data_IF_477070696469
#
_entry.id   IF_477070696469
#
_cell.length_a   1.000
_cell.length_b   1.000
_cell.length_c   1.000
_cell.angle_alpha   90.00
_cell.angle_beta   90.00
_cell.angle_gamma   90.00
#
_symmetry.space_group_name_H-M   'P 1'
#
loop_
_entity.id
_entity.type
_entity.pdbx_description
1 polymer ?
#
# COMPACT_ATOMS: atom_id res chain seq x y z
N UNK A 1 -8.94 30.19 -10.59
CA UNK A 1 -10.13 31.03 -10.82
C UNK A 1 -11.15 31.17 -10.27
N UNK A 2 -11.97 32.62 -10.60
CA UNK A 2 -13.69 32.76 -9.55
C UNK A 2 -14.63 32.35 -10.31
N UNK A 3 -15.88 32.59 -9.96
CA UNK A 3 -16.93 31.80 -10.40
C UNK A 3 -17.34 31.42 -12.05
N UNK A 4 -16.77 32.23 -12.75
CA UNK A 4 -16.73 32.00 -14.22
C UNK A 4 -16.18 30.73 -14.61
N UNK A 5 -14.91 30.44 -14.32
CA UNK A 5 -14.23 29.09 -14.80
C UNK A 5 -15.26 27.85 -14.64
N UNK A 6 -15.91 28.11 -13.58
CA UNK A 6 -16.92 26.78 -13.58
C UNK A 6 -18.08 26.71 -14.53
N UNK A 7 -18.39 28.01 -14.43
CA UNK A 7 -20.28 28.51 -15.94
C UNK A 7 -19.17 27.97 -17.14
N UNK A 8 -17.56 28.65 -17.18
CA UNK A 8 -17.52 27.98 -19.13
C UNK A 8 -16.93 26.26 -19.10
N UNK A 9 -16.30 25.80 -17.58
CA UNK A 9 -16.44 24.00 -17.58
C UNK A 9 -17.97 23.87 -18.29
N UNK A 10 -19.03 23.89 -17.47
CA UNK A 10 -20.36 23.33 -18.08
C UNK A 10 -20.70 23.80 -19.71
N UNK A 11 -20.26 24.81 -20.00
CA UNK A 11 -20.01 25.27 -21.57
C UNK A 11 -19.64 24.59 -22.56
N UNK A 12 -18.23 24.39 -21.56
CA UNK A 12 -17.19 23.46 -22.54
C UNK A 12 -17.70 21.83 -22.17
N UNK A 13 -18.42 21.25 -21.52
CA UNK A 13 -18.41 19.95 -21.27
C UNK A 13 -19.49 19.47 -22.41
N UNK A 14 -20.87 20.46 -22.16
CA UNK A 14 -21.71 20.50 -23.40
C UNK A 14 -21.53 20.72 -24.70
N UNK A 15 -20.35 21.01 -25.01
CA UNK A 15 -20.19 21.68 -26.43
C UNK A 15 -18.99 20.60 -27.10
N UNK A 16 -18.45 19.86 -26.08
CA UNK A 16 -17.61 18.78 -26.80
C UNK A 16 -15.95 19.36 -26.75
N UNK A 17 -15.50 20.13 -25.56
CA UNK A 17 -13.79 21.08 -26.45
C UNK A 17 -13.37 20.47 -24.90
N UNK A 18 -12.67 19.16 -25.47
CA UNK A 18 -11.52 18.51 -24.70
C UNK A 18 -10.44 19.52 -24.26
N UNK A 19 -9.88 20.11 -25.41
CA UNK A 19 -8.83 21.08 -24.79
C UNK A 19 -8.95 22.15 -23.75
N UNK A 20 -10.24 22.72 -23.77
CA UNK A 20 -10.56 23.83 -22.78
C UNK A 20 -10.89 23.13 -21.65
N UNK A 21 -11.67 21.53 -21.67
CA UNK A 21 -11.87 21.36 -20.54
C UNK A 21 -10.66 20.95 -19.35
N UNK A 22 -9.19 20.35 -20.20
CA UNK A 22 -8.32 20.00 -19.50
C UNK A 22 -7.77 21.28 -19.08
N UNK A 23 -7.50 22.83 -19.89
CA UNK A 23 -7.29 23.89 -19.37
C UNK A 23 -7.80 24.38 -17.93
N UNK A 24 -9.13 24.13 -18.24
CA UNK A 24 -9.69 24.42 -16.95
C UNK A 24 -9.49 23.32 -15.92
N UNK A 25 -8.99 22.21 -15.89
CA UNK A 25 -8.70 21.35 -14.56
C UNK A 25 -7.35 21.77 -14.40
N UNK A 26 -6.29 22.31 -15.11
CA UNK A 26 -5.09 22.65 -14.86
C UNK A 26 -5.27 23.79 -13.88
N UNK A 27 -6.17 24.69 -14.17
CA UNK A 27 -6.59 25.84 -13.46
C UNK A 27 -7.44 25.81 -12.47
N UNK A 28 -8.03 24.68 -12.15
CA UNK A 28 -8.52 24.59 -10.92
C UNK A 28 -9.76 24.88 -10.57
N UNK A 29 -10.40 24.59 -11.81
CA UNK A 29 -12.18 24.75 -11.89
C UNK A 29 -12.80 23.27 -11.62
N UNK A 30 -13.71 23.44 -10.75
CA UNK A 30 -14.55 22.36 -9.81
C UNK A 30 -14.98 21.48 -10.76
N UNK A 31 -14.87 20.06 -11.09
CA UNK A 31 -15.73 18.89 -11.31
C UNK A 31 -17.00 18.84 -10.45
N UNK A 32 -16.73 19.09 -8.98
CA UNK A 32 -18.30 18.62 -8.23
C UNK A 32 -19.48 20.34 -8.66
N UNK A 33 -19.02 21.16 -8.87
CA UNK A 33 -19.68 22.24 -9.39
C UNK A 33 -20.64 22.21 -9.93
N UNK A 34 -21.87 22.47 -9.36
CA UNK A 34 -23.26 21.58 -10.44
C UNK A 34 -23.68 23.33 -11.15
N UNK A 35 -24.61 23.20 -11.92
CA UNK A 35 -25.34 23.74 -12.62
C UNK A 35 -26.60 24.40 -11.69
N UNK A 36 -26.39 26.00 -11.23
CA UNK A 36 -27.56 26.42 -10.81
C UNK A 36 -29.03 26.26 -11.24
N UNK A 37 -29.57 25.89 -12.61
CA UNK A 37 -30.55 25.95 -13.25
C UNK A 37 -30.88 25.05 -13.54
N UNK A 38 -30.01 23.81 -13.74
CA UNK A 38 -30.27 22.11 -13.55
C UNK A 38 -30.07 21.23 -13.08
N UNK A 39 -28.69 21.74 -11.60
CA UNK A 39 -28.50 20.84 -10.63
C UNK A 39 -27.57 19.57 -11.11
N UNK A 40 -26.94 19.54 -12.22
CA UNK A 40 -26.39 18.61 -12.87
C UNK A 40 -25.22 19.18 -12.78
N UNK A 41 -23.93 18.04 -12.94
CA UNK A 41 -22.60 18.32 -13.21
C UNK A 41 -22.28 18.22 -14.20
N UNK A 42 -21.07 19.26 -14.81
CA UNK A 42 -20.71 19.25 -15.86
C UNK A 42 -20.42 18.33 -16.67
N UNK A 43 -20.01 16.89 -16.22
CA UNK A 43 -19.64 15.63 -16.37
C UNK A 43 -21.18 14.67 -16.89
N UNK A 44 -21.75 15.00 -16.41
CA UNK A 44 -23.30 15.23 -16.74
C UNK A 44 -24.11 15.74 -17.68
N UNK A 45 -23.38 16.90 -18.07
CA UNK A 45 -23.74 17.70 -19.51
C UNK A 45 -23.27 17.69 -20.98
N UNK A 46 -22.11 16.33 -20.46
CA UNK A 46 -21.93 16.37 -21.97
C UNK A 46 -22.09 14.70 -22.36
N UNK A 47 -22.64 14.98 -23.87
CA UNK A 47 -23.04 13.54 -24.43
C UNK A 47 -21.73 12.50 -25.34
N UNK A 48 -20.58 13.66 -24.99
CA UNK A 48 -19.61 12.60 -25.26
C UNK A 48 -18.69 12.22 -24.36
N UNK A 49 -18.73 11.00 -24.94
CA UNK A 49 -17.71 9.78 -23.51
C UNK A 49 -16.23 10.24 -23.30
N UNK A 50 -15.85 10.67 -24.43
CA UNK A 50 -14.47 11.05 -24.20
C UNK A 50 -13.81 12.18 -23.27
N UNK A 51 -15.52 13.00 -23.21
CA UNK A 51 -15.16 13.90 -22.17
C UNK A 51 -15.81 13.92 -21.07
N UNK A 52 -16.68 12.44 -20.70
CA UNK A 52 -16.67 12.23 -19.24
C UNK A 52 -15.87 11.71 -18.50
N UNK A 53 -15.01 10.80 -19.89
CA UNK A 53 -13.48 10.45 -19.31
C UNK A 53 -12.26 11.05 -18.65
N UNK A 54 -12.67 12.48 -19.26
CA UNK A 54 -11.81 13.98 -19.03
C UNK A 54 -12.38 13.95 -17.21
N UNK A 55 -13.38 13.45 -16.79
CA UNK A 55 -14.13 14.25 -15.96
C UNK A 55 -13.97 12.98 -14.66
N UNK A 56 -13.41 11.97 -15.27
CA UNK A 56 -12.92 11.02 -14.54
C UNK A 56 -11.28 10.88 -14.32
N UNK A 57 -10.86 11.46 -15.32
CA UNK A 57 -9.25 11.36 -14.89
C UNK A 57 -8.82 11.94 -14.23
N UNK A 58 -9.09 13.85 -13.91
CA UNK A 58 -8.29 14.59 -13.01
C UNK A 58 -8.97 14.52 -11.58
N UNK A 59 -9.22 13.69 -10.94
CA UNK A 59 -9.28 13.77 -9.37
C UNK A 59 -9.42 12.44 -8.79
N UNK A 60 -8.19 11.67 -9.14
CA UNK A 60 -7.54 10.27 -8.96
C UNK A 60 -7.32 10.54 -7.43
N UNK A 61 -8.18 11.15 -6.67
CA UNK A 61 -7.66 10.83 -5.04
C UNK A 61 -8.56 9.43 -4.49
N UNK A 62 -9.78 8.65 -5.42
CA UNK A 62 -9.72 7.56 -5.22
C UNK A 62 -9.98 6.34 -6.05
N UNK A 63 -8.98 6.83 -7.14
CA UNK A 63 -8.75 5.66 -8.59
C UNK A 63 -7.61 5.51 -8.88
N UNK A 64 -6.43 4.92 -8.05
CA UNK A 64 -5.11 4.54 -8.49
C UNK A 64 -4.58 4.05 -10.10
N UNK A 65 -5.33 4.06 -11.05
CA UNK A 65 -5.07 3.75 -11.91
C UNK A 65 -5.16 4.25 -13.53
N UNK A 66 -4.58 5.39 -13.61
CA UNK A 66 -4.42 5.21 -15.21
C UNK A 66 -2.70 5.53 -15.53
N UNK A 67 -2.59 4.52 -16.26
CA UNK A 67 -0.83 4.75 -16.88
C UNK A 67 0.31 5.06 -16.26
N UNK A 68 0.64 4.04 -15.75
CA UNK A 68 2.35 3.29 -16.11
C UNK A 68 2.21 2.00 -15.75
N UNK A 69 2.80 1.39 -16.69
CA UNK A 69 3.26 0.58 -16.93
C UNK A 69 4.52 0.22 -15.79
N UNK A 70 4.05 -0.67 -14.31
CA UNK A 70 4.36 -0.60 -13.32
C UNK A 70 3.38 -2.07 -12.68
N UNK A 71 3.49 -2.97 -12.67
CA UNK A 71 2.99 -4.08 -11.98
C UNK A 71 2.42 -4.18 -10.93
N UNK A 72 3.39 -3.85 -9.76
CA UNK A 72 3.50 -3.81 -8.59
C UNK A 72 2.69 -2.64 -7.44
N UNK A 73 1.60 -2.31 -7.66
CA UNK A 73 1.06 -0.66 -6.65
C UNK A 73 -0.11 -1.53 -6.12
N UNK A 74 0.04 -2.12 -4.87
CA UNK A 74 -1.06 -2.43 -3.73
C UNK A 74 -0.99 -1.51 -2.89
N UNK A 75 -1.41 -0.51 -2.36
CA UNK A 75 -1.67 0.16 -0.89
C UNK A 75 -1.86 -0.30 0.29
N UNK A 76 -1.95 -1.66 0.17
CA UNK A 76 -1.96 -2.78 1.21
C UNK A 76 -1.66 -4.09 1.09
N UNK A 77 -1.53 -4.82 1.79
CA UNK A 77 -0.64 -6.18 2.21
C UNK A 77 -1.77 -7.21 3.11
N UNK A 78 -1.48 -8.20 2.80
CA UNK A 78 -2.06 -9.59 3.48
C UNK A 78 -1.29 -9.15 4.71
N UNK A 79 -1.64 -9.43 5.77
CA UNK A 79 -1.25 -9.69 6.74
C UNK A 79 -0.80 -11.18 7.28
N UNK A 80 0.55 -10.94 7.18
CA UNK A 80 1.33 -11.79 8.20
C UNK A 80 2.24 -11.77 9.63
N UNK A 81 2.72 -12.75 10.06
CA UNK A 81 3.17 -11.98 11.56
C UNK A 81 3.90 -10.97 11.49
N UNK A 82 4.90 -10.89 10.67
CA UNK A 82 6.31 -10.25 10.23
C UNK A 82 5.37 -8.38 9.82
N UNK A 83 4.42 -8.81 9.46
CA UNK A 83 3.63 -7.27 9.12
C UNK A 83 2.94 -6.93 10.52
N UNK A 84 2.53 -7.59 11.33
CA UNK A 84 2.31 -7.26 12.36
C UNK A 84 3.39 -6.49 13.34
N UNK A 85 4.56 -6.89 13.69
CA UNK A 85 5.46 -6.96 14.55
C UNK A 85 5.93 -5.64 13.95
N UNK A 86 6.03 -5.39 12.24
CA UNK A 86 6.60 -4.42 11.83
C UNK A 86 5.59 -2.54 12.14
N UNK A 87 4.33 -3.34 12.25
CA UNK A 87 3.28 -2.42 12.77
C UNK A 87 3.64 -1.83 14.03
N UNK A 88 3.84 -2.68 14.98
CA UNK A 88 4.19 -2.73 16.33
C UNK A 88 5.40 -1.61 16.54
N UNK A 89 6.80 -2.14 15.82
CA UNK A 89 8.19 -1.66 15.87
C UNK A 89 7.57 0.11 14.96
N UNK A 90 6.53 -0.08 14.45
CA UNK A 90 6.57 1.65 13.82
C UNK A 90 5.52 2.22 15.32
N UNK A 91 4.80 1.81 15.90
CA UNK A 91 4.37 2.24 16.52
C UNK A 91 5.60 2.84 17.91
N UNK A 92 6.05 1.90 18.31
CA UNK A 92 7.10 2.25 19.49
C UNK A 92 7.82 3.34 18.88
N UNK A 93 8.62 3.07 17.89
CA UNK A 93 9.36 4.12 17.51
C UNK A 93 9.06 5.57 16.90
N UNK A 94 7.87 5.59 16.32
CA UNK A 94 6.97 6.61 16.65
C UNK A 94 6.70 7.46 17.69
N UNK A 95 6.94 6.70 19.12
CA UNK A 95 6.19 7.21 20.35
C UNK A 95 6.90 8.27 20.97
N UNK A 96 8.52 8.00 20.07
CA UNK A 96 9.01 8.90 20.85
C UNK A 96 9.03 10.37 19.89
N UNK A 97 8.49 11.02 19.09
CA UNK A 97 7.93 11.92 18.87
C UNK A 97 6.52 12.37 19.35
N UNK A 98 5.96 11.70 20.46
CA UNK A 98 5.30 12.61 21.36
C UNK A 98 5.44 13.64 22.08
N UNK A 99 6.96 13.33 22.52
CA UNK A 99 7.55 14.28 23.11
C UNK A 99 7.65 15.76 22.59
N UNK A 100 7.57 16.18 21.36
CA UNK A 100 7.80 16.92 20.36
C UNK A 100 6.71 17.44 19.98
N UNK A 101 6.19 19.02 20.36
CA UNK A 101 5.17 19.76 20.00
C UNK A 101 6.19 20.94 19.15
N UNK A 102 4.96 21.16 18.31
CA UNK A 102 4.78 22.00 16.90
C UNK A 102 5.42 23.36 17.43
N UNK A 103 6.41 23.69 18.22
CA UNK A 103 7.63 24.83 18.63
C UNK A 103 8.68 23.80 18.69
N UNK A 104 8.56 22.47 18.94
CA UNK A 104 10.34 21.61 18.69
C UNK A 104 10.82 22.49 17.46
N UNK A 105 12.49 22.82 17.64
CA UNK A 105 13.41 22.85 16.76
C UNK A 105 13.48 22.04 15.73
N UNK A 106 13.54 20.75 16.07
CA UNK A 106 14.03 19.22 15.51
C UNK A 106 12.32 19.35 14.24
N UNK A 107 11.63 19.54 14.60
CA UNK A 107 9.98 19.51 13.72
C UNK A 107 10.11 20.50 12.34
N UNK A 108 11.34 21.74 12.45
CA UNK A 108 11.19 22.67 11.87
C UNK A 108 12.36 22.17 10.61
N UNK A 109 13.57 21.35 11.37
CA UNK A 109 14.49 20.83 10.94
C UNK A 109 13.60 19.81 9.70
N UNK A 110 13.19 18.59 10.26
CA UNK A 110 12.39 17.67 9.44
C UNK A 110 11.75 18.21 8.52
N UNK A 111 10.99 19.46 8.24
CA UNK A 111 10.12 20.16 7.49
C UNK A 111 11.35 20.71 6.38
N UNK A 112 11.96 21.07 6.60
CA UNK A 112 13.18 21.71 5.78
C UNK A 112 13.78 20.54 5.09
N UNK A 113 14.01 19.51 5.30
CA UNK A 113 14.66 18.23 4.91
C UNK A 113 13.45 17.97 3.95
N UNK A 114 12.13 17.56 4.27
CA UNK A 114 10.78 17.52 3.21
C UNK A 114 11.08 18.39 2.11
N UNK A 115 11.33 19.77 2.42
CA UNK A 115 11.23 20.87 1.49
C UNK A 115 11.92 20.39 0.73
N UNK A 116 14.07 20.78 0.97
CA UNK A 116 14.65 20.39 0.22
C UNK A 116 14.63 19.16 -0.30
N UNK A 117 14.79 17.75 -0.23
CA UNK A 117 15.08 16.82 -0.64
C UNK A 117 13.87 16.20 -1.35
N UNK A 118 12.45 15.69 -0.46
CA UNK A 118 11.87 15.49 -1.07
C UNK A 118 10.70 15.98 -2.37
N UNK A 119 10.62 17.06 -2.09
CA UNK A 119 9.75 18.11 -2.98
C UNK A 119 10.92 18.42 -3.83
N UNK A 120 12.23 19.30 -3.61
CA UNK A 120 12.65 19.92 -4.73
C UNK A 120 13.58 18.72 -5.69
N UNK A 121 14.23 18.00 -5.16
CA UNK A 121 14.92 17.16 -5.74
C UNK A 121 14.21 15.96 -6.32
N UNK A 122 14.04 15.01 -5.15
CA UNK A 122 13.35 13.71 -5.76
C UNK A 122 11.98 13.81 -6.45
N UNK A 123 10.94 14.61 -6.25
CA UNK A 123 9.62 15.06 -6.97
C UNK A 123 10.16 15.45 -8.54
N UNK A 124 10.91 16.43 -8.49
CA UNK A 124 11.23 16.86 -9.71
C UNK A 124 12.28 15.99 -10.71
N UNK A 125 13.34 15.58 -9.83
CA UNK A 125 14.41 14.49 -10.80
C UNK A 125 13.82 13.47 -11.25
N UNK A 126 13.48 12.72 -10.03
CA UNK A 126 12.85 11.06 -10.14
C UNK A 126 11.04 10.96 -10.77
N UNK A 127 9.94 12.00 -10.61
CA UNK A 127 8.75 11.48 -10.26
C UNK A 127 8.76 12.73 -11.72
N UNK A 128 9.41 13.99 -11.98
CA UNK A 128 9.27 14.97 -13.29
C UNK A 128 7.93 15.81 -12.96
N UNK A 129 7.82 16.10 -11.88
CA UNK A 129 7.12 17.25 -11.59
C UNK A 129 7.13 18.52 -11.86
N UNK A 130 6.53 19.09 -12.34
CA UNK A 130 6.52 20.60 -13.45
C UNK A 130 6.80 21.58 -12.00
N UNK A 131 7.63 22.21 -12.34
CA UNK A 131 7.86 24.14 -11.52
C UNK A 131 6.93 24.48 -10.46
N UNK A 132 6.53 24.90 -10.81
CA UNK A 132 4.88 25.44 -10.63
C UNK A 132 4.26 24.55 -10.12
N UNK A 133 4.36 23.27 -9.86
CA UNK A 133 3.82 22.14 -9.03
C UNK A 133 4.56 22.27 -7.64
N UNK A 134 5.71 22.38 -7.89
CA UNK A 134 7.02 21.69 -6.40
C UNK A 134 7.12 22.99 -6.31
N UNK A 135 6.66 24.32 -6.63
CA UNK A 135 6.81 26.17 -5.70
C UNK A 135 5.49 25.86 -5.22
N UNK A 136 4.46 25.34 -5.67
CA UNK A 136 3.40 25.31 -4.98
C UNK A 136 2.71 24.37 -3.40
N UNK A 137 4.06 23.06 -3.69
CA UNK A 137 3.75 21.91 -2.68
C UNK A 137 4.62 23.00 -1.67
N UNK A 138 5.93 23.55 -2.05
CA UNK A 138 6.92 24.03 -1.50
C UNK A 138 6.63 25.12 -0.20
N UNK A 139 5.34 26.00 -1.14
CA UNK A 139 4.90 27.15 -0.62
C UNK A 139 3.77 26.53 0.64
N UNK A 140 3.62 26.07 0.48
CA UNK A 140 2.33 25.14 1.30
C UNK A 140 3.56 24.31 2.74
N UNK A 141 4.41 24.01 2.77
CA UNK A 141 5.19 23.30 3.56
C UNK A 141 6.29 24.25 4.24
N UNK A 142 6.37 25.71 3.98
CA UNK A 142 6.72 26.46 4.38
C UNK A 142 5.78 27.38 5.04
N UNK A 143 4.84 27.49 4.40
CA UNK A 143 3.50 27.95 5.42
C UNK A 143 3.09 26.92 7.09
N UNK A 144 3.40 26.01 7.08
CA UNK A 144 3.22 24.75 8.07
C UNK A 144 4.76 25.24 8.83
N UNK A 145 5.36 25.93 8.28
CA UNK A 145 6.77 26.11 9.63
C UNK A 145 6.27 27.72 10.21
N UNK A 146 6.04 28.38 9.15
CA UNK A 146 6.06 29.91 9.55
C UNK A 146 4.30 30.21 10.66
N UNK A 147 3.08 29.08 10.45
CA UNK A 147 2.21 29.11 11.15
C UNK A 147 1.97 28.16 12.09
N UNK A 148 3.09 27.33 12.38
CA UNK A 148 3.44 26.40 13.12
C UNK A 148 1.69 25.08 12.69
N UNK A 149 1.37 25.02 11.76
CA UNK A 149 0.38 24.06 11.34
C UNK A 149 0.69 23.41 10.59
N UNK A 150 1.38 22.36 11.04
CA UNK A 150 1.78 21.66 9.50
C UNK A 150 0.69 20.43 9.08
N UNK A 151 -0.56 20.00 9.94
CA UNK A 151 -1.20 19.27 9.90
C UNK A 151 -2.56 20.11 8.69
N UNK A 152 -3.02 21.15 8.80
CA UNK A 152 -3.42 21.99 8.10
C UNK A 152 -3.05 22.00 6.10
N UNK A 153 -2.06 22.43 6.40
CA UNK A 153 -0.94 22.74 5.46
C UNK A 153 -0.26 21.52 4.58
N UNK A 154 -0.10 20.47 5.26
CA UNK A 154 0.04 18.94 4.98
C UNK A 154 -1.24 18.67 3.80
N UNK A 155 -2.57 18.44 4.37
CA UNK A 155 -3.53 18.14 4.18
C UNK A 155 -4.11 19.05 2.68
N UNK A 156 -3.95 20.34 3.25
CA UNK A 156 -4.37 21.92 1.63
C UNK A 156 -3.25 20.60 0.69
N UNK A 157 -1.75 20.66 0.94
CA UNK A 157 -1.34 20.22 -0.08
C UNK A 157 -1.52 18.78 -0.68
N UNK A 158 -2.08 17.97 -0.01
CA UNK A 158 -2.26 16.58 0.13
C UNK A 158 -3.74 16.98 -1.03
N UNK A 159 -4.60 17.05 -0.70
CA UNK A 159 -5.96 17.05 -1.48
C UNK A 159 -5.87 18.10 -2.86
N UNK A 160 -4.71 18.70 -2.94
CA UNK A 160 -4.53 19.88 -4.14
C UNK A 160 -4.35 18.41 -5.65
N UNK A 161 -4.98 19.67 -6.37
CA UNK A 161 -5.22 19.06 -7.89
C UNK A 161 -3.65 18.31 -8.66
N UNK A 162 -2.93 18.91 -7.61
CA UNK A 162 -1.36 18.11 -8.51
C UNK A 162 -0.78 16.45 -8.59
N UNK A 163 -1.52 16.00 -8.59
CA UNK A 163 -1.23 14.78 -8.21
C UNK A 163 -0.40 13.78 -7.16
N UNK A 164 -0.08 14.58 -6.35
CA UNK A 164 0.79 14.91 -5.20
C UNK A 164 0.23 13.35 -4.09
N UNK A 165 -0.75 14.10 -4.04
CA UNK A 165 -1.52 12.63 -2.90
C UNK A 165 -0.77 11.07 -3.36
N UNK A 166 -1.18 11.30 -4.89
CA UNK A 166 -1.02 9.78 -5.35
C UNK A 166 0.39 9.25 -5.83
N UNK A 167 1.57 10.21 -5.75
CA UNK A 167 2.71 9.73 -5.54
C UNK A 167 3.62 9.68 -4.12
N UNK A 168 2.73 10.52 -3.35
CA UNK A 168 3.24 10.23 -1.71
C UNK A 168 2.64 9.26 -1.45
N UNK A 169 1.65 8.78 -1.61
CA UNK A 169 0.97 7.26 -1.38
C UNK A 169 1.64 5.90 -2.23
N UNK A 170 2.16 6.40 -3.54
CA UNK A 170 3.04 5.32 -4.19
C UNK A 170 4.14 5.39 -3.44
N UNK A 171 5.00 5.96 -3.39
CA UNK A 171 6.09 6.08 -2.28
C UNK A 171 6.09 5.45 -1.09
N UNK A 172 4.93 5.59 -0.22
CA UNK A 172 4.79 4.92 1.06
C UNK A 172 4.17 3.63 1.24
N UNK A 173 3.41 3.09 -0.16
CA UNK A 173 3.40 1.39 -0.35
C UNK A 173 4.26 0.94 -1.15
N UNK A 174 5.18 1.24 -1.45
CA UNK A 174 6.76 0.88 -2.02
C UNK A 174 7.77 0.56 -1.02
N UNK A 175 7.52 1.75 -0.10
CA UNK A 175 9.30 1.96 0.65
C UNK A 175 8.97 1.77 2.06
N UNK A 176 7.80 2.39 2.52
CA UNK A 176 7.84 2.89 4.34
C UNK A 176 8.30 1.30 4.98
N UNK A 177 8.09 0.47 4.51
CA UNK A 177 8.04 -0.74 5.15
C UNK A 177 10.21 -1.06 5.15
N UNK A 178 10.51 -0.27 4.40
CA UNK A 178 11.83 -0.74 3.99
C UNK A 178 12.68 -0.01 5.63
N UNK A 179 11.74 0.79 6.04
CA UNK A 179 12.89 1.99 7.01
C UNK A 179 12.84 0.41 8.33
N UNK A 180 12.07 -0.36 8.54
CA UNK A 180 12.59 -1.24 9.20
C UNK A 180 13.43 -2.11 8.99
N UNK A 181 13.72 -2.45 8.07
CA UNK A 181 15.14 -3.23 7.31
C UNK A 181 16.37 -2.34 7.20
N UNK A 182 17.69 -3.07 8.00
CA UNK A 182 18.89 -2.53 8.09
C UNK A 182 19.63 -2.74 6.16
N UNK A 183 18.99 -3.90 6.10
CA UNK A 183 19.90 -3.95 4.65
C UNK A 183 19.31 -3.01 3.78
N UNK A 184 17.91 -2.26 3.85
CA UNK A 184 17.62 -1.21 2.40
C UNK A 184 18.61 0.40 2.82
N UNK A 185 19.47 -0.02 4.03
CA UNK A 185 20.08 1.15 4.27
C UNK A 185 21.72 1.06 3.75
N UNK A 186 22.11 0.19 3.87
CA UNK A 186 23.49 0.15 2.84
C UNK A 186 23.71 -0.32 1.35
N UNK A 187 22.49 -0.27 0.78
CA UNK A 187 22.08 -0.60 -0.41
C UNK A 187 22.17 0.94 -1.35
N UNK A 188 21.57 1.60 -0.82
CA UNK A 188 21.43 2.95 -1.67
C UNK A 188 21.28 4.23 -0.53
N UNK A 189 22.08 5.45 -0.70
CA UNK A 189 22.02 6.10 0.16
C UNK A 189 20.59 7.45 -0.02
N UNK A 190 20.40 7.26 -1.71
CA UNK A 190 19.49 8.22 -1.95
C UNK A 190 18.06 7.60 -1.18
N UNK A 191 17.84 6.33 -1.26
CA UNK A 191 17.14 5.56 -1.28
C UNK A 191 16.75 5.31 0.64
N UNK A 192 17.62 5.56 1.28
CA UNK A 192 17.59 5.91 2.92
C UNK A 192 16.28 7.60 2.83
N UNK A 193 17.23 8.35 2.38
CA UNK A 193 17.10 9.72 2.77
C UNK A 193 15.64 9.99 2.45
N UNK A 194 15.11 9.25 0.73
CA UNK A 194 13.17 8.86 0.85
C UNK A 194 12.75 8.28 1.73
N UNK A 195 13.38 7.48 2.04
CA UNK A 195 12.36 6.73 3.04
C UNK A 195 12.40 7.67 4.48
N UNK A 196 13.29 7.85 5.07
CA UNK A 196 13.15 8.81 6.25
C UNK A 196 12.20 10.10 6.06
N UNK A 197 12.18 11.27 4.62
CA UNK A 197 11.03 12.03 4.41
C UNK A 197 9.80 11.08 4.36
N UNK A 198 9.43 10.23 4.05
CA UNK A 198 8.31 9.72 4.28
C UNK A 198 7.83 9.23 5.58
N UNK A 199 8.79 8.97 6.22
CA UNK A 199 8.63 8.71 7.54
C UNK A 199 8.12 10.16 8.53
N UNK A 200 9.36 10.71 8.00
CA UNK A 200 8.34 12.19 8.68
C UNK A 200 7.25 12.86 8.53
N UNK A 201 7.01 12.55 6.99
CA UNK A 201 5.61 12.97 6.69
C UNK A 201 4.73 12.23 7.28
N UNK A 202 4.51 10.48 7.75
CA UNK A 202 3.08 10.62 8.74
C UNK A 202 3.93 10.38 10.07
N UNK A 203 4.53 10.30 10.46
CA UNK A 203 4.80 10.84 11.73
C UNK A 203 4.76 12.48 12.39
N UNK A 204 5.19 13.27 11.65
CA UNK A 204 4.65 14.51 12.24
C UNK A 204 3.08 14.42 11.97
N UNK A 205 2.41 14.01 10.85
CA UNK A 205 0.86 14.03 10.83
C UNK A 205 0.51 13.58 12.27
N UNK A 206 0.53 12.08 12.51
CA UNK A 206 -0.09 11.19 13.37
C UNK A 206 0.27 12.01 15.09
N UNK A 207 1.21 12.42 15.46
CA UNK A 207 1.90 13.08 16.48
C UNK A 207 1.72 14.53 16.72
N UNK A 208 0.84 14.89 15.57
CA UNK A 208 0.50 16.69 15.67
C UNK A 208 -0.50 16.70 16.83
N UNK A 209 -0.04 17.55 17.71
CA UNK A 209 -0.53 17.71 18.37
C UNK A 209 -2.47 17.88 18.84
N UNK A 210 -2.86 18.62 17.61
CA UNK A 210 -4.00 19.19 17.36
C UNK A 210 -4.65 17.92 16.77
N UNK A 211 -3.92 17.08 16.24
CA UNK A 211 -5.07 15.50 16.01
C UNK A 211 -5.80 15.18 16.25
N UNK A 212 -6.10 15.11 17.73
CA UNK A 212 -7.38 14.85 18.62
C UNK A 212 -8.66 15.52 18.10
N UNK A 213 -8.43 17.12 17.52
CA UNK A 213 -9.49 17.69 16.90
C UNK A 213 -10.24 17.19 16.01
N UNK A 214 -9.30 16.38 15.20
CA UNK A 214 -9.92 15.78 13.71
C UNK A 214 -10.17 14.41 13.72
N UNK A 215 -10.03 13.71 15.27
CA UNK A 215 -10.04 12.46 14.76
C UNK A 215 -11.86 11.81 14.69
N UNK A 216 -11.46 10.58 13.56
CA UNK A 216 -12.60 10.55 13.27
C UNK A 216 -13.01 8.95 13.58
N UNK A 217 -14.69 8.44 14.04
CA UNK A 217 -15.23 7.28 14.42
C UNK A 217 -16.23 6.97 13.65
N UNK A 218 -16.35 6.05 12.80
CA UNK A 218 -17.73 5.23 12.12
C UNK A 218 -17.77 4.49 10.65
N UNK A 219 -18.20 5.31 9.88
CA UNK A 219 -17.83 4.46 8.78
C UNK A 219 -18.14 5.20 7.66
N UNK A 220 -16.92 5.16 6.33
CA UNK A 220 -16.88 5.11 5.54
C UNK A 220 -16.57 5.08 4.52
N UNK A 221 -16.53 5.22 2.92
CA UNK A 221 -16.89 4.49 1.90
C UNK A 221 -15.30 4.91 1.14
N UNK A 222 -15.27 3.76 0.28
CA UNK A 222 -13.97 4.23 -0.86
C UNK A 222 -15.04 3.05 -2.26
N UNK A 223 -15.08 3.94 -3.38
CA UNK A 223 -14.96 3.14 -4.64
C UNK A 223 -13.88 3.11 -5.28
N UNK A 224 -14.18 2.19 -6.43
CA UNK A 224 -12.28 1.74 -7.07
C UNK A 224 -12.71 0.66 -7.76
N UNK A 225 -12.28 0.77 -9.07
CA UNK A 225 -11.56 -0.44 -9.52
C UNK A 225 -11.07 -1.21 -9.39
N UNK A 226 -11.33 -3.22 -9.73
CA UNK A 226 -10.62 -3.68 -9.02
C UNK A 226 -10.28 -4.74 -9.90
N UNK A 227 -8.87 -5.87 -10.07
CA UNK A 227 -8.82 -6.60 -10.81
C UNK A 227 -10.09 -7.67 -10.09
N UNK A 228 -9.76 -9.18 -10.64
CA UNK A 228 -10.46 -10.36 -10.13
C UNK A 228 -9.33 -11.24 -9.23
N UNK A 229 -7.94 -10.75 -9.57
CA UNK A 229 -6.91 -11.55 -8.68
C UNK A 229 -6.67 -10.45 -7.86
N UNK A 230 -6.90 -9.18 -7.90
CA UNK A 230 -6.90 -8.02 -6.52
C UNK A 230 -7.95 -8.36 -5.41
N UNK A 231 -9.33 -8.74 -6.12
CA UNK A 231 -10.16 -8.79 -5.41
C UNK A 231 -9.96 -10.33 -4.61
N UNK A 232 -9.41 -11.32 -5.24
CA UNK A 232 -9.45 -12.92 -4.18
C UNK A 232 -8.73 -12.40 -2.63
N UNK A 233 -7.99 -11.29 -2.59
CA UNK A 233 -7.22 -10.94 -1.68
C UNK A 233 -8.09 -10.69 -0.11
N UNK A 234 -9.43 -9.86 -0.67
CA UNK A 234 -10.54 -9.54 -0.11
C UNK A 234 -11.51 -10.47 0.70
N UNK A 235 -10.88 -11.82 0.61
CA UNK A 235 -11.54 -13.32 1.28
C UNK A 235 -11.70 -12.77 3.02
N UNK A 236 -13.28 -13.23 3.26
CA UNK A 236 -13.15 -13.31 4.61
C UNK A 236 -12.62 -13.98 5.69
N UNK A 237 -12.58 -13.03 7.11
CA UNK A 237 -11.66 -13.15 7.77
C UNK A 237 -9.66 -12.50 7.15
N UNK A 238 -9.81 -12.49 6.14
CA UNK A 238 -8.45 -11.79 5.78
C UNK A 238 -8.29 -10.91 6.02
N UNK A 239 -7.00 -10.33 6.58
CA UNK A 239 -6.44 -9.03 7.65
C UNK A 239 -5.61 -8.09 6.12
N UNK A 240 -6.31 -7.24 5.92
CA UNK A 240 -5.62 -5.76 5.34
C UNK A 240 -4.78 -4.86 6.44
N UNK A 241 -3.23 -4.52 5.68
CA UNK A 241 -2.62 -3.62 6.26
C UNK A 241 -2.55 -2.64 5.21
N UNK A 242 -3.12 -1.78 5.30
CA UNK A 242 -2.44 -0.17 4.61
C UNK A 242 -1.37 0.35 5.22
N UNK A 243 -0.71 0.45 3.83
CA UNK A 243 0.83 1.26 3.75
C UNK A 243 1.09 2.81 3.64
N UNK A 244 -0.23 3.17 3.14
CA UNK A 244 -0.33 4.73 2.44
C UNK A 244 -1.29 4.73 3.12
N UNK A 245 -1.73 6.52 2.72
CA UNK A 245 -3.05 7.21 3.56
C UNK A 245 -3.97 6.55 2.58
N UNK A 246 -5.09 6.36 3.30
CA UNK A 246 -6.19 5.90 2.26
C UNK A 246 -7.60 6.94 2.54
N UNK A 247 -7.51 7.21 1.55
CA UNK A 247 -8.46 8.46 1.37
C UNK A 247 -10.40 8.00 1.03
N UNK A 248 -11.33 8.34 1.84
CA UNK A 248 -12.24 7.64 2.04
C UNK A 248 -13.60 9.17 2.32
N UNK A 249 -14.87 8.58 1.88
CA UNK A 249 -15.57 9.54 2.12
C UNK A 249 -17.04 9.07 2.97
N UNK A 250 -17.24 9.64 4.18
CA UNK A 250 -18.62 9.86 4.42
C UNK A 250 -19.94 9.58 4.26
N UNK A 251 -19.63 9.99 2.73
CA UNK A 251 -21.35 9.86 2.17
C UNK A 251 -20.67 8.34 0.75
N UNK A 252 -21.94 7.85 0.84
CA UNK A 252 -21.69 6.76 0.51
C UNK A 252 -21.98 6.65 -1.14
N UNK A 253 -23.05 7.56 -1.70
CA UNK A 253 -23.00 7.60 -3.08
C UNK A 253 -21.81 8.83 -3.56
N UNK A 254 -21.62 9.57 -2.76
CA UNK A 254 -19.73 10.10 -3.29
C UNK A 254 -18.74 9.11 -3.64
N UNK A 255 -18.79 8.19 -2.78
CA UNK A 255 -17.57 7.21 -2.76
C UNK A 255 -18.02 6.43 -4.14
N UNK A 256 -19.44 6.17 -4.68
CA UNK A 256 -19.85 5.08 -5.35
C UNK A 256 -19.27 6.03 -6.88
N UNK A 257 -19.18 7.33 -7.55
CA UNK A 257 -18.66 7.93 -8.41
C UNK A 257 -17.19 7.71 -8.92
N UNK A 258 -16.79 6.83 -7.86
CA UNK A 258 -15.43 6.29 -8.15
C UNK A 258 -15.31 4.81 -8.56
N UNK A 259 -16.50 4.11 -8.54
CA UNK A 259 -16.67 2.67 -8.69
C UNK A 259 -16.74 2.15 -10.16
N UNK A 260 -16.79 3.21 -10.83
CA UNK A 260 -16.93 3.45 -12.19
C UNK A 260 -18.13 3.22 -12.86
N UNK A 261 -18.37 2.86 -14.38
CA UNK A 261 -19.51 2.75 -14.51
C UNK A 261 -20.85 1.67 -14.56
N UNK A 262 -20.16 0.83 -13.59
CA UNK A 262 -20.99 -0.34 -12.85
C UNK A 262 -20.89 -1.12 -14.41
N UNK A 263 -20.28 -1.45 -15.34
CA UNK A 263 -19.92 -2.14 -16.02
C UNK A 263 -18.52 -3.28 -16.28
N UNK A 264 -18.72 -4.05 -15.92
CA UNK A 264 -17.91 -5.35 -15.79
C UNK A 264 -17.34 -5.12 -16.95
N UNK A 265 -15.83 -4.84 -16.93
CA UNK A 265 -14.80 -4.64 -18.39
C UNK A 265 -13.94 -6.12 -18.02
N UNK A 266 -13.26 -6.36 -19.33
CA UNK A 266 -12.60 -7.80 -19.20
C UNK A 266 -11.35 -7.75 -18.62
N UNK A 267 -10.80 -6.79 -17.96
CA UNK A 267 -10.02 -6.76 -16.88
C UNK A 267 -10.66 -5.96 -15.70
N UNK A 268 -11.93 -5.39 -14.90
CA UNK A 268 -11.83 -4.74 -14.03
C UNK A 268 -13.52 -4.82 -13.38
N UNK A 269 -13.43 -5.32 -12.17
CA UNK A 269 -14.55 -5.01 -11.05
C UNK A 269 -14.80 -3.73 -10.55
N UNK A 270 -16.29 -3.41 -10.35
CA UNK A 270 -16.67 -1.91 -9.61
C UNK A 270 -16.60 -2.57 -8.09
N UNK A 271 -15.87 -2.03 -7.36
CA UNK A 271 -15.91 -2.45 -5.77
C UNK A 271 -16.33 -1.02 -4.68
N UNK A 272 -17.42 -0.92 -3.85
CA UNK A 272 -17.32 -0.50 -2.89
C UNK A 272 -16.87 -0.91 -1.46
N UNK A 273 -15.62 -0.51 -1.14
CA UNK A 273 -15.38 -0.74 0.34
C UNK A 273 -16.10 -0.07 1.38
N UNK A 274 -16.63 -0.59 2.60
CA UNK A 274 -17.02 -0.07 3.67
C UNK A 274 -16.08 0.04 4.63
N UNK A 275 -15.15 0.78 5.32
CA UNK A 275 -14.29 0.53 6.34
C UNK A 275 -15.39 1.30 7.59
N UNK A 276 -15.09 0.49 8.99
CA UNK A 276 -15.76 0.94 10.12
C UNK A 276 -14.47 0.95 10.97
N UNK A 277 -14.67 2.38 11.28
CA UNK A 277 -13.21 2.52 12.24
C UNK A 277 -13.83 3.08 14.00
N UNK A 278 -12.95 2.51 14.80
CA UNK A 278 -13.33 2.70 16.25
C UNK A 278 -12.64 2.94 17.36
N UNK A 279 -11.16 3.10 16.19
CA UNK A 279 -9.75 3.71 17.26
C UNK A 279 -9.95 5.67 16.84
N UNK A 280 -9.00 6.08 17.57
CA UNK A 280 -9.30 7.39 18.11
C UNK A 280 -7.93 7.62 16.82
N UNK A 281 -6.76 6.82 16.70
CA UNK A 281 -5.80 6.95 16.16
C UNK A 281 -5.55 6.44 14.64
N UNK A 282 -6.78 5.92 13.83
CA UNK A 282 -6.91 5.23 13.00
C UNK A 282 -7.24 6.38 11.37
N UNK A 283 -8.10 7.23 11.57
CA UNK A 283 -8.45 8.23 10.97
C UNK A 283 -9.24 9.02 11.25
N UNK A 284 -8.55 10.55 9.96
CA UNK A 284 -8.81 11.73 10.79
C UNK A 284 -9.96 12.05 9.97
N UNK A 285 -10.86 12.98 10.10
CA UNK A 285 -11.75 13.91 9.24
C UNK A 285 -11.16 14.82 8.58
N UNK A 286 -11.05 15.44 7.74
CA UNK A 286 -10.17 16.35 6.81
C UNK A 286 -10.78 17.14 5.68
N UNK A 287 -12.80 17.26 6.11
CA UNK A 287 -13.21 17.66 5.86
C UNK A 287 -13.44 19.35 5.65
N UNK A 288 -13.16 19.68 6.83
CA UNK A 288 -13.01 21.73 6.85
C UNK A 288 -11.62 21.78 6.26
N UNK A 289 -10.47 20.72 5.87
CA UNK A 289 -8.98 20.97 5.85
C UNK A 289 -9.18 20.97 4.34
N UNK A 290 -9.71 19.96 3.93
CA UNK A 290 -9.35 19.39 2.69
C UNK A 290 -9.44 20.45 1.57
N UNK A 291 -9.22 21.23 0.34
CA UNK A 291 -9.32 22.06 -0.69
C UNK A 291 -10.57 21.43 -1.84
N UNK A 292 -10.94 19.79 -1.58
CA UNK A 292 -12.48 19.43 -1.69
C UNK A 292 -13.30 19.12 -0.56
N UNK A 293 -14.23 20.20 -0.21
CA UNK A 293 -15.20 20.17 0.74
C UNK A 293 -16.21 19.32 0.44
N UNK A 294 -16.82 19.03 -0.71
CA UNK A 294 -18.09 18.59 -1.06
C UNK A 294 -17.67 16.59 -1.16
N UNK A 295 -16.60 16.51 -0.74
CA UNK A 295 -16.08 14.79 -0.66
C UNK A 295 -16.14 14.36 0.28
N UNK A 296 -16.55 15.10 1.29
CA UNK A 296 -16.92 14.92 3.18
C UNK A 296 -15.64 13.82 3.32
N UNK A 297 -14.22 14.28 2.90
CA UNK A 297 -13.32 13.36 2.98
C UNK A 297 -12.64 12.85 4.51
N UNK A 298 -12.42 11.50 4.82
CA UNK A 298 -11.67 11.14 5.75
C UNK A 298 -10.76 10.58 5.43
N UNK A 299 -9.49 11.16 5.95
CA UNK A 299 -8.61 9.96 5.67
C UNK A 299 -7.96 8.92 6.73
N UNK A 300 -8.07 7.59 6.14
CA UNK A 300 -7.11 6.36 7.00
C UNK A 300 -5.82 6.49 7.40
N UNK A 301 -5.17 6.59 7.81
CA UNK A 301 -3.58 6.59 8.02
C UNK A 301 -2.70 5.51 7.72
N UNK A 302 -1.93 5.84 7.56
CA UNK A 302 -1.00 4.71 7.24
C UNK A 302 -1.05 3.48 8.75
N UNK A 303 -0.74 2.39 8.34
CA UNK A 303 -0.40 0.97 8.86
C UNK A 303 -1.80 0.65 10.29
N UNK A 304 -2.52 1.33 10.05
CA UNK A 304 -4.04 0.55 9.91
C UNK A 304 -4.47 -0.40 9.35
N UNK A 305 -5.11 -1.61 10.23
CA UNK A 305 -5.53 -2.97 9.92
C UNK A 305 -6.95 -3.29 9.73
N UNK A 306 -7.21 -3.76 8.90
CA UNK A 306 -8.82 -3.75 8.82
C UNK A 306 -9.15 -5.79 8.59
N UNK A 307 -9.82 -5.99 9.29
CA UNK A 307 -9.95 -7.68 8.91
C UNK A 307 -11.51 -7.61 7.77
N UNK A 308 -11.59 -8.19 6.75
CA UNK A 308 -12.68 -8.38 6.01
C UNK A 308 -13.73 -9.26 6.32
N UNK A 309 -14.89 -8.62 6.94
CA UNK A 309 -15.86 -9.18 7.40
C UNK A 309 -16.99 -9.26 6.37
N UNK A 310 -17.23 -8.85 5.88
CA UNK A 310 -18.00 -9.27 4.46
C UNK A 310 -17.72 -9.18 3.18
N UNK A 311 -18.46 -9.78 1.92
CA UNK A 311 -17.90 -9.59 0.81
C UNK A 311 -19.39 -10.09 0.20
N UNK A 312 -20.21 -9.07 -0.32
CA UNK A 312 -21.62 -8.69 -1.13
C UNK A 312 -21.33 -8.58 -2.67
N UNK A 313 -21.52 -9.65 -3.38
CA UNK A 313 -21.66 -9.50 -4.77
C UNK A 313 -23.25 -9.47 -5.29
N UNK A 314 -23.20 -7.59 -6.02
CA UNK A 314 -24.73 -7.27 -6.57
C UNK A 314 -25.61 -7.90 -7.79
N UNK A 315 -26.17 -7.93 -8.03
CA UNK A 315 -26.27 -8.58 -9.35
C UNK A 315 -26.66 -7.22 -10.60
N UNK A 316 -25.74 -7.66 -11.55
CA UNK A 316 -25.47 -6.20 -12.34
C UNK A 316 -26.60 -5.54 -12.99
N UNK A 317 -28.18 -6.36 -12.99
CA UNK A 317 -29.19 -5.71 -13.89
C UNK A 317 -29.68 -4.91 -12.57
N UNK A 318 -29.52 -4.48 -11.53
CA UNK A 318 -29.92 -3.50 -10.41
C UNK A 318 -29.30 -2.67 -10.28
N UNK A 319 -29.84 -1.53 -9.83
CA UNK A 319 -29.13 -0.22 -9.21
C UNK A 319 -28.75 -0.33 -8.26
N UNK A 320 -27.42 0.19 -7.43
CA UNK A 320 -26.57 0.93 -8.05
C UNK A 320 -25.64 0.49 -8.64
N UNK A 321 -24.72 1.29 -9.38
CA UNK A 321 -23.47 0.63 -9.88
C UNK A 321 -21.92 0.06 -9.42
N UNK A 322 -22.18 -0.34 -8.35
CA UNK A 322 -21.49 -1.67 -7.23
C UNK A 322 -21.58 -2.99 -7.65
N UNK A 323 -20.37 -3.53 -8.26
CA UNK A 323 -20.91 -5.15 -8.44
C UNK A 323 -20.45 -6.16 -7.32
N UNK A 324 -19.15 -5.89 -6.34
CA UNK A 324 -18.89 -5.78 -5.05
C UNK A 324 -18.53 -5.20 -4.23
N UNK A 325 -19.56 -5.21 -3.07
CA UNK A 325 -19.44 -4.46 -1.72
C UNK A 325 -18.36 -5.30 -0.68
N UNK A 326 -17.48 -4.64 0.13
CA UNK A 326 -16.69 -5.77 0.80
C UNK A 326 -16.28 -4.64 2.71
N UNK A 327 -17.01 -4.95 3.21
CA UNK A 327 -17.08 -5.11 4.69
C UNK A 327 -15.61 -4.90 5.85
N UNK A 328 -15.15 -3.75 5.80
CA UNK A 328 -13.13 -3.93 6.68
C UNK A 328 -14.17 -3.11 7.75
N UNK A 329 -13.19 -4.23 9.04
CA UNK A 329 -13.89 -3.89 10.04
C UNK A 329 -12.16 -3.44 11.21
N UNK A 330 -12.17 -2.40 11.42
CA UNK A 330 -10.86 -2.02 12.29
C UNK A 330 -10.55 -3.31 13.15
N UNK A 331 -9.15 -3.83 13.14
CA UNK A 331 -8.87 -4.87 13.88
C UNK A 331 -7.95 -3.73 15.23
N UNK A 332 -8.45 -4.38 16.56
CA UNK A 332 -7.91 -4.09 18.14
C UNK A 332 -6.11 -4.74 17.84
N UNK A 333 -5.21 -4.04 18.13
CA UNK A 333 -4.20 -4.32 18.85
C UNK A 333 -4.06 -5.57 19.54
N UNK A 334 -5.19 -5.45 20.52
CA UNK A 334 -5.14 -6.73 21.46
C UNK A 334 -6.02 -8.23 20.65
N UNK A 335 -6.61 -8.02 19.76
CA UNK A 335 -7.47 -9.03 18.98
C UNK A 335 -5.90 -9.48 17.94
N UNK A 336 -5.65 -8.72 17.82
CA UNK A 336 -4.19 -9.56 16.75
C UNK A 336 -3.21 -10.80 17.04
N UNK A 337 -3.29 -10.03 18.73
CA UNK A 337 -2.20 -10.95 19.82
C UNK A 337 -3.02 -12.06 20.19
N UNK A 338 -4.54 -12.28 20.67
CA UNK A 338 -5.02 -12.84 21.14
C UNK A 338 -5.74 -13.57 20.73
N UNK A 339 -6.03 -13.37 19.26
CA UNK A 339 -6.34 -14.50 18.30
C UNK A 339 -5.38 -15.35 17.69
N UNK A 340 -3.83 -15.37 17.88
CA UNK A 340 -2.89 -15.99 17.57
C UNK A 340 -2.72 -17.15 19.05
N UNK A 341 -3.41 -16.91 19.98
CA UNK A 341 -3.24 -18.08 20.91
C UNK A 341 -4.34 -18.94 20.71
N UNK A 342 -4.48 -19.19 20.29
CA UNK A 342 -5.45 -20.52 19.55
C UNK A 342 -5.34 -20.85 17.76
N UNK A 343 -5.23 -22.11 17.72
CA UNK A 343 -4.54 -22.67 16.28
C UNK A 343 -3.87 -21.99 15.26
N UNK A 344 -2.48 -22.31 15.90
CA UNK A 344 -1.55 -22.08 14.56
C UNK A 344 -1.44 -22.50 13.44
N UNK A 345 -1.91 -21.49 12.68
CA UNK A 345 -2.39 -21.41 11.14
C UNK A 345 -0.38 -21.85 10.13
N UNK A 346 -0.46 -22.53 9.44
CA UNK A 346 0.59 -23.03 9.06
C UNK A 346 1.50 -22.01 8.48
N UNK A 347 2.33 -21.97 8.65
CA UNK A 347 3.34 -20.56 7.52
C UNK A 347 3.28 -20.50 6.58
N UNK A 348 3.08 -19.01 5.58
CA UNK A 348 2.90 -19.33 4.00
C UNK A 348 3.88 -20.16 3.89
N UNK A 349 4.10 -21.03 3.09
CA UNK A 349 5.33 -21.92 2.21
C UNK A 349 5.10 -20.69 0.37
N UNK A 350 6.72 -20.45 0.58
CA UNK A 350 6.42 -19.80 -1.08
C UNK A 350 6.93 -20.99 -2.05
N UNK A 351 5.85 -21.25 -2.73
CA UNK A 351 5.37 -22.57 -3.75
C UNK A 351 7.07 -22.37 -4.79
N UNK A 352 7.43 -24.04 -5.33
CA UNK A 352 8.67 -23.67 -6.14
C UNK A 352 8.28 -23.09 -7.53
N UNK A 353 6.98 -23.18 -7.73
CA UNK A 353 6.51 -22.09 -8.97
C UNK A 353 6.55 -20.36 -8.29
N UNK A 354 6.75 -19.72 -7.46
CA UNK A 354 6.89 -18.16 -7.30
C UNK A 354 8.59 -18.19 -7.24
N UNK A 355 9.53 -19.15 -6.77
CA UNK A 355 10.97 -18.75 -7.20
C UNK A 355 11.11 -19.34 -7.97
N UNK A 356 10.32 -20.02 -9.38
CA UNK A 356 10.72 -20.42 -10.75
C UNK A 356 11.83 -21.62 -10.64
N UNK A 357 11.85 -22.76 -9.49
CA UNK A 357 11.91 -23.67 -9.19
C UNK A 357 12.60 -24.60 -11.02
N UNK A 358 13.55 -25.16 -10.75
CA UNK A 358 13.67 -25.62 -11.86
C UNK A 358 13.52 -27.12 -11.61
N UNK A 359 12.91 -27.97 -12.46
CA UNK A 359 12.62 -29.35 -12.54
C UNK A 359 13.58 -30.37 -11.64
N UNK A 360 13.04 -31.12 -10.60
CA UNK A 360 13.94 -32.40 -10.58
C UNK A 360 14.31 -33.25 -11.46
N UNK A 361 15.85 -33.73 -11.55
CA UNK A 361 16.12 -34.70 -12.44
C UNK A 361 15.63 -36.12 -12.60
N UNK A 362 15.44 -36.12 -11.62
CA UNK A 362 14.63 -37.93 -11.18
C UNK A 362 13.37 -38.00 -10.02
N UNK A 363 12.57 -38.66 -10.00
CA UNK A 363 11.59 -38.28 -9.09
C UNK A 363 12.05 -39.17 -7.87
N UNK A 364 11.50 -38.00 -6.90
CA UNK A 364 12.00 -38.55 -5.88
C UNK A 364 11.61 -39.55 -4.81
N UNK A 365 11.72 -40.36 -3.82
CA UNK A 365 11.45 -41.30 -2.81
C UNK A 365 10.45 -40.33 -1.71
N UNK A 366 9.83 -41.17 -1.61
CA UNK A 366 8.74 -40.48 -0.60
C UNK A 366 9.40 -40.69 1.15
N UNK A 367 8.79 -40.11 1.57
CA UNK A 367 9.09 -40.15 2.98
C UNK A 367 8.00 -41.24 3.74
N UNK A 368 8.38 -42.40 4.73
CA UNK A 368 7.55 -42.47 5.71
C UNK A 368 6.69 -41.67 6.67
N UNK A 369 5.36 -40.99 6.34
CA UNK A 369 5.08 -40.32 7.93
C UNK A 369 4.51 -41.10 8.90
N UNK A 370 4.47 -40.81 9.97
CA UNK A 370 4.73 -39.47 10.26
C UNK A 370 6.50 -39.44 10.45
N UNK A 371 6.99 -38.83 9.79
CA UNK A 371 8.57 -37.89 9.73
C UNK A 371 8.80 -37.79 11.19
N UNK A 372 9.58 -38.72 11.73
CA UNK A 372 10.15 -38.41 13.09
C UNK A 372 11.63 -37.64 13.39
N UNK A 373 12.05 -36.87 12.54
CA UNK A 373 12.97 -36.11 13.27
C UNK A 373 12.94 -34.63 12.09
N UNK A 374 13.58 -33.95 12.52
CA UNK A 374 13.96 -32.35 11.88
C UNK A 374 15.66 -32.35 11.79
N UNK A 375 16.12 -32.16 10.91
CA UNK A 375 17.25 -31.67 10.94
C UNK A 375 17.25 -29.76 10.77
N UNK A 376 18.05 -29.40 11.38
CA UNK A 376 18.33 -27.32 11.04
C UNK A 376 19.90 -27.09 10.57
N UNK A 377 20.06 -26.52 9.34
CA UNK A 377 21.47 -26.20 8.69
C UNK A 377 21.43 -24.63 8.61
N UNK A 378 22.56 -24.75 8.30
CA UNK A 378 22.65 -23.40 7.79
C UNK A 378 23.31 -23.72 6.18
N UNK A 379 23.34 -22.76 5.25
CA UNK A 379 23.36 -22.61 4.08
C UNK A 379 25.24 -22.72 3.94
N UNK A 380 26.25 -22.11 4.56
CA UNK A 380 26.58 -20.87 4.47
C UNK A 380 27.20 -20.18 3.68
N UNK A 381 26.32 -19.50 2.80
CA UNK A 381 26.38 -18.75 1.96
C UNK A 381 26.24 -17.12 2.08
N UNK A 382 25.66 -16.57 1.39
CA UNK A 382 25.10 -15.12 1.76
C UNK A 382 24.25 -15.21 2.57
N UNK A 383 23.59 -14.28 3.31
CA UNK A 383 22.53 -13.84 3.89
C UNK A 383 21.37 -13.32 2.84
N UNK A 384 20.30 -13.25 2.99
CA UNK A 384 19.25 -12.62 2.10
C UNK A 384 18.14 -12.51 3.14
N UNK A 385 17.31 -10.95 3.04
CA UNK A 385 16.71 -10.52 3.61
C UNK A 385 15.56 -10.07 2.66
N UNK A 386 14.91 -9.78 1.65
CA UNK A 386 14.15 -9.34 0.66
C UNK A 386 13.78 -10.59 -0.15
N UNK A 387 11.83 -10.90 -0.34
CA UNK A 387 11.74 -11.68 -1.13
C UNK A 387 12.67 -12.05 -2.46
N UNK A 388 12.72 -11.38 -3.53
CA UNK A 388 13.63 -11.50 -4.29
C UNK A 388 15.01 -11.75 -3.95
N UNK A 389 16.05 -11.49 -3.42
CA UNK A 389 16.86 -11.59 -3.00
C UNK A 389 16.94 -13.13 -2.17
N UNK A 390 16.15 -13.41 -1.63
CA UNK A 390 16.56 -15.26 -0.87
C UNK A 390 15.62 -15.79 -2.37
N UNK A 391 14.67 -15.37 -2.64
CA UNK A 391 14.94 -16.14 -4.69
C UNK A 391 16.01 -16.69 -5.30
N UNK A 392 16.65 -15.41 -5.20
CA UNK A 392 18.21 -15.89 -5.94
C UNK A 392 19.09 -16.61 -5.36
N UNK A 393 18.80 -16.50 -3.56
CA UNK A 393 19.93 -17.84 -3.44
C UNK A 393 19.16 -18.74 -3.23
N UNK A 394 18.35 -18.72 -3.23
CA UNK A 394 17.22 -20.68 -3.05
C UNK A 394 17.50 -21.36 -4.37
N UNK A 395 17.65 -20.19 -5.76
CA UNK A 395 17.41 -21.26 -7.19
C UNK A 395 19.39 -21.10 -7.01
N UNK A 396 20.07 -20.15 -6.50
CA UNK A 396 22.14 -20.53 -6.49
C UNK A 396 22.30 -21.62 -5.80
N UNK A 397 21.67 -21.85 -4.64
CA UNK A 397 21.65 -23.53 -4.05
C UNK A 397 20.62 -24.51 -5.00
N UNK A 398 19.87 -24.36 -5.55
CA UNK A 398 19.28 -25.66 -6.42
C UNK A 398 20.15 -25.75 -7.28
N UNK A 399 20.47 -24.65 -7.95
CA UNK A 399 21.66 -24.74 -9.32
C UNK A 399 22.83 -25.20 -8.20
N UNK A 400 23.71 -25.11 -7.92
CA UNK A 400 24.49 -25.70 -6.91
C UNK A 400 24.55 -27.05 -6.51
N UNK A 401 23.46 -27.18 -6.00
CA UNK A 401 23.39 -28.80 -5.81
C UNK A 401 23.08 -29.91 -6.85
N UNK A 402 22.28 -29.16 -7.95
CA UNK A 402 21.89 -29.58 -8.95
C UNK A 402 22.75 -30.22 -10.02
N UNK A 403 23.35 -29.08 -10.12
CA UNK A 403 25.00 -29.08 -11.56
C UNK A 403 26.20 -29.23 -11.10
N UNK A 404 26.59 -29.01 -9.82
CA UNK A 404 28.05 -29.38 -9.16
C UNK A 404 28.08 -30.68 -7.84
N UNK A 405 27.03 -31.08 -7.47
CA UNK A 405 26.73 -31.97 -6.87
C UNK A 405 25.80 -33.07 -7.29
N UNK A 406 25.48 -32.54 -8.61
CA UNK A 406 24.86 -33.62 -9.11
C UNK A 406 23.87 -34.76 -8.53
N UNK A 407 23.31 -33.87 -7.84
CA UNK A 407 22.04 -34.10 -6.90
C UNK A 407 20.23 -34.29 -7.61
N UNK A 408 19.78 -34.92 -7.76
CA UNK A 408 18.01 -34.42 -8.30
C UNK A 408 17.44 -33.44 -8.13
N UNK A 409 17.54 -32.79 -7.31
CA UNK A 409 17.42 -31.18 -6.88
C UNK A 409 17.99 -30.61 -5.58
N UNK A 410 17.41 -29.54 -5.34
CA UNK A 410 17.96 -28.82 -4.18
C UNK A 410 17.78 -29.82 -2.98
N UNK A 411 18.93 -29.80 -1.97
CA UNK A 411 19.25 -31.17 -0.88
C UNK A 411 18.07 -30.71 0.55
N UNK A 412 17.49 -29.71 0.38
CA UNK A 412 16.70 -29.27 1.40
C UNK A 412 15.59 -29.62 1.44
N UNK A 413 14.51 -29.98 2.16
CA UNK A 413 12.97 -29.85 1.75
C UNK A 413 12.40 -28.51 2.12
N UNK A 414 13.27 -27.29 2.93
CA UNK A 414 12.74 -26.13 3.10
C UNK A 414 14.26 -25.32 3.31
N UNK A 415 14.07 -24.35 3.23
CA UNK A 415 14.96 -22.90 2.89
C UNK A 415 14.27 -21.97 3.65
N UNK A 416 14.90 -21.38 4.93
CA UNK A 416 14.56 -19.94 5.35
C UNK A 416 15.19 -18.84 5.21
N UNK A 417 14.80 -17.90 4.77
CA UNK A 417 15.45 -16.54 4.47
C UNK A 417 15.42 -15.72 5.67
N UNK A 418 16.65 -15.01 5.49
CA UNK A 418 16.78 -13.93 7.24
C UNK A 418 15.42 -12.67 7.24
N UNK A 419 14.71 -13.13 6.43
CA UNK A 419 13.55 -12.42 6.82
C UNK A 419 12.15 -13.23 6.63
N UNK A 420 12.14 -14.21 7.35
CA UNK A 420 11.55 -15.71 7.69
C UNK A 420 10.66 -16.02 6.63
N UNK A 421 11.07 -15.77 5.36
CA UNK A 421 10.05 -16.39 4.03
C UNK A 421 10.73 -17.73 4.07
N UNK A 422 9.45 -18.47 4.14
CA UNK A 422 10.16 -20.13 3.95
C UNK A 422 9.70 -20.28 2.47
N UNK A 423 10.76 -20.98 1.52
CA UNK A 423 10.99 -21.62 0.33
C UNK A 423 10.91 -23.38 0.15
N UNK A 424 9.53 -23.56 -0.07
CA UNK A 424 9.37 -24.94 -0.38
C UNK A 424 10.57 -25.28 -1.51
N UNK A 425 11.76 -26.35 -0.81
CA UNK A 425 12.62 -27.32 -1.36
C UNK A 425 12.14 -28.44 -2.44
N UNK A 426 12.35 -29.80 -1.42
CA UNK A 426 11.74 -30.79 -1.68
C UNK A 426 10.30 -30.83 -1.53
N UNK A 427 9.87 -30.24 -0.58
CA UNK A 427 8.30 -30.56 0.06
C UNK A 427 8.40 -31.64 1.44
N UNK A 428 6.90 -31.95 2.22
CA UNK A 428 6.90 -32.53 3.21
C UNK A 428 7.07 -34.04 2.77
N UNK A 429 6.69 -34.51 1.43
CA UNK A 429 6.61 -35.55 1.31
C UNK A 429 7.78 -36.02 0.48
N UNK A 430 8.87 -35.59 0.48
CA UNK A 430 10.32 -36.25 -0.75
C UNK A 430 11.19 -35.94 0.38
N UNK A 431 11.97 -37.65 0.30
CA UNK A 431 13.34 -37.45 0.75
C UNK A 431 14.78 -36.22 0.30
N UNK A 432 14.81 -35.56 1.11
CA UNK A 432 15.76 -34.96 0.93
C UNK A 432 17.76 -35.32 1.27
N UNK A 433 18.62 -34.49 0.84
CA UNK A 433 19.20 -35.04 0.45
C UNK A 433 20.91 -33.80 1.59
N UNK A 434 20.08 -33.33 2.83
CA UNK A 434 20.82 -32.29 3.45
C UNK A 434 21.44 -32.87 4.28
N UNK A 435 21.26 -34.48 5.22
CA UNK A 435 21.97 -35.10 6.25
C UNK A 435 22.39 -36.30 5.67
N UNK A 436 23.10 -37.34 5.52
CA UNK A 436 23.80 -38.67 5.21
C UNK A 436 23.75 -39.10 6.22
N UNK A 437 22.60 -40.65 5.92
CA UNK A 437 21.96 -41.63 7.13
C UNK A 437 20.74 -41.12 8.07
N UNK A 438 20.69 -39.58 7.61
CA UNK A 438 19.13 -39.24 8.06
C UNK A 438 18.34 -38.88 7.38
N UNK A 439 18.64 -38.52 6.00
CA UNK A 439 17.52 -37.79 4.93
C UNK A 439 16.34 -39.14 4.98
N UNK A 440 16.33 -40.14 5.05
CA UNK A 440 14.64 -41.05 4.84
C UNK A 440 13.67 -40.68 6.08
N UNK A 441 14.49 -40.29 7.15
CA UNK A 441 13.75 -40.40 8.43
C UNK A 441 13.46 -38.62 8.93
N UNK A 442 14.27 -37.89 8.09
CA UNK A 442 14.05 -36.22 8.66
C UNK A 442 13.63 -35.49 7.40
N UNK A 443 13.08 -34.65 7.85
CA UNK A 443 12.76 -33.39 6.95
C UNK A 443 13.96 -32.11 7.38
N UNK A 444 14.60 -31.75 6.16
CA UNK A 444 15.89 -30.80 6.84
C UNK A 444 15.58 -29.05 6.22
N UNK A 445 15.76 -28.50 7.00
CA UNK A 445 15.50 -27.10 7.17
C UNK A 445 17.25 -26.50 7.15
N UNK A 446 17.27 -25.56 5.97
CA UNK A 446 18.43 -24.98 5.61
C UNK A 446 18.14 -23.10 5.48
N UNK A 447 18.98 -22.93 7.33
CA UNK A 447 18.66 -21.25 6.55
C UNK A 447 19.61 -20.49 6.06
N UNK A 448 19.27 -19.84 5.32
CA UNK A 448 20.29 -18.91 4.23
C UNK A 448 21.16 -18.11 4.78
N UNK A 449 22.51 -18.47 4.87
CA UNK A 449 23.15 -17.99 5.17
C UNK A 449 24.12 -18.88 6.09
N UNK A 450 25.40 -18.18 6.06
CA UNK A 450 26.57 -18.28 7.32
C UNK A 450 26.06 -17.83 9.19
N UNK A 451 26.55 -18.80 9.72
CA UNK A 451 25.68 -18.48 11.17
C UNK A 451 26.50 -19.18 11.92
N UNK A 452 27.64 -19.46 11.64
CA UNK A 452 29.09 -19.91 12.50
C UNK A 452 29.31 -18.72 13.53
N UNK A 453 29.11 -17.49 13.99
CA UNK A 453 29.67 -16.42 14.21
C UNK A 453 28.53 -15.25 14.80
N UNK A 454 27.11 -15.75 14.41
CA UNK A 454 25.79 -15.32 14.52
C UNK A 454 25.32 -15.69 15.13
N UNK A 455 24.17 -15.66 16.58
CA UNK A 455 23.28 -15.91 17.29
C UNK A 455 22.10 -16.33 16.52
N UNK A 456 21.75 -17.27 16.32
CA UNK A 456 20.01 -17.38 15.68
C UNK A 456 19.69 -16.65 16.17
#
# INVERSE_FOLDING_TARGET
>A
MGPYGNVVLHVASCHGHNEIIQVLFTNNALKSFKNMSYRVLSSGESEIDEIKKLFTKNSNLFCSREETQDYDYIEWSLIGDFLIQKRQEFREQIDLYKTYDNQHHLITKLLIEIIEYYLQEYLVQQEHFSRDVTEKLEFYFKQAIEEKSYLKYFIKAYTSTNNFHRVLNKHLALYILDYFDISSYSSSPTKYRLINCLVHIVTLLIHHPDIHKYKYKGTTYRGLLMTENDLKHYSIGNHILNRSFVSTSKNRSVAQMFTGNGQETLANISVLLKYTTNQNQTAIDIEHLSTIKDEKEVLILPFSVFQVKDRIEHNPKMSPPVLVEIELEECENDQLINNKKQKGTCPLIVNRSVWNATKPKNNYTLLITPVPHVAIHHTTGPQCTTLHSCIIEVQRWQKFHMNIKEWDDIGYNFLVGGNGYIFEGRGWNHTGAHCKGFNPTSIGIGIIGDLTSVRP
#
